data_IF_829554202294
#
_entry.id   IF_829554202294
#
_cell.length_a   1.000
_cell.length_b   1.000
_cell.length_c   1.000
_cell.angle_alpha   90.00
_cell.angle_beta   90.00
_cell.angle_gamma   90.00
#
_symmetry.space_group_name_H-M   'P 1'
#
loop_
_entity.id
_entity.type
_entity.pdbx_description
1 polymer ?
#
# COMPACT_ATOMS: atom_id res chain seq x y z
N UNK A 1 -7.79 57.99 13.39
CA UNK A 1 -9.13 57.04 13.57
C UNK A 1 -9.41 55.63 13.34
N UNK A 2 -9.70 54.61 14.25
CA UNK A 2 -9.70 53.54 14.11
C UNK A 2 -11.15 53.27 13.67
N UNK A 3 -10.95 52.99 12.35
CA UNK A 3 -12.79 52.20 11.51
C UNK A 3 -12.73 51.21 12.28
N UNK A 4 -13.33 51.38 13.72
CA UNK A 4 -13.88 50.09 14.53
C UNK A 4 -14.70 49.50 12.95
N UNK A 5 -15.16 47.89 12.85
CA UNK A 5 -15.58 47.59 11.97
C UNK A 5 -17.42 47.52 12.67
N UNK A 6 -18.39 47.75 11.94
CA UNK A 6 -19.35 47.39 12.49
C UNK A 6 -19.88 46.42 13.25
N UNK A 7 -19.03 45.00 12.37
CA UNK A 7 -19.42 44.28 12.93
C UNK A 7 -18.62 43.80 14.60
N UNK A 8 -17.09 44.41 14.74
CA UNK A 8 -16.52 44.86 16.20
C UNK A 8 -17.35 45.61 17.04
N UNK A 9 -18.55 46.45 16.90
CA UNK A 9 -19.22 47.39 17.61
C UNK A 9 -20.21 46.63 17.93
N UNK A 10 -20.81 45.44 17.28
CA UNK A 10 -22.33 44.84 17.86
C UNK A 10 -21.87 43.74 18.89
N UNK A 11 -20.34 43.06 18.06
CA UNK A 11 -20.34 42.15 19.29
C UNK A 11 -19.47 42.61 20.55
N UNK A 12 -19.14 43.63 21.04
CA UNK A 12 -19.06 44.42 21.81
C UNK A 12 -20.00 44.45 22.63
N UNK A 13 -21.61 45.15 21.84
CA UNK A 13 -22.46 45.69 22.40
C UNK A 13 -23.27 43.96 23.11
N UNK A 14 -23.22 42.94 22.20
CA UNK A 14 -23.75 41.55 22.95
C UNK A 14 -23.03 41.24 24.01
N UNK A 15 -21.42 40.99 23.50
CA UNK A 15 -20.71 40.82 24.98
C UNK A 15 -21.49 41.55 26.37
N UNK A 16 -21.60 42.93 26.52
CA UNK A 16 -22.15 43.89 27.07
C UNK A 16 -23.82 43.55 27.72
N UNK A 17 -24.61 43.43 26.97
CA UNK A 17 -25.88 42.58 27.13
C UNK A 17 -25.78 41.46 27.93
N UNK A 18 -24.34 40.30 27.69
CA UNK A 18 -24.39 38.97 28.60
C UNK A 18 -24.07 39.52 30.04
N UNK A 19 -23.05 40.58 30.23
CA UNK A 19 -22.85 41.29 31.52
C UNK A 19 -23.95 42.07 32.26
N UNK A 20 -25.17 42.26 31.44
CA UNK A 20 -26.05 42.72 32.58
C UNK A 20 -27.01 44.11 32.01
N UNK A 21 -26.05 44.48 31.02
CA UNK A 21 -26.28 46.25 30.24
C UNK A 21 -27.76 45.72 29.28
N UNK A 22 -28.11 47.43 29.12
CA UNK A 22 -29.00 47.62 28.14
C UNK A 22 -29.02 47.78 26.72
N UNK A 23 -29.79 47.59 25.89
CA UNK A 23 -29.74 47.84 24.85
C UNK A 23 -29.32 49.59 24.52
N UNK A 24 -30.49 50.76 25.48
CA UNK A 24 -30.03 51.52 25.23
C UNK A 24 -29.19 52.11 25.91
N UNK A 25 -28.04 51.37 26.73
CA UNK A 25 -26.72 52.04 27.38
C UNK A 25 -25.92 51.54 26.05
N UNK A 26 -26.32 49.96 24.96
CA UNK A 26 -25.66 50.30 24.07
C UNK A 26 -25.67 51.04 22.90
N UNK A 27 -26.68 51.42 21.99
CA UNK A 27 -27.08 52.68 21.78
C UNK A 27 -26.71 54.06 21.91
N UNK A 28 -26.49 53.93 23.19
CA UNK A 28 -26.04 55.68 23.69
C UNK A 28 -24.77 55.73 23.63
N UNK A 29 -23.94 54.55 23.51
CA UNK A 29 -22.20 54.32 23.22
C UNK A 29 -22.13 54.73 22.09
N UNK A 30 -22.39 54.05 20.41
CA UNK A 30 -22.61 54.06 19.63
C UNK A 30 -23.77 54.48 18.59
N UNK A 31 -24.09 56.13 19.02
CA UNK A 31 -25.38 56.43 18.32
C UNK A 31 -25.82 56.70 17.10
N UNK A 32 -23.84 56.78 16.41
CA UNK A 32 -23.77 56.70 14.79
C UNK A 32 -24.14 55.31 14.01
N UNK A 33 -24.70 54.34 14.81
CA UNK A 33 -24.99 53.00 14.28
C UNK A 33 -26.40 52.75 15.19
N UNK A 34 -26.73 53.44 15.92
CA UNK A 34 -27.89 53.24 16.20
C UNK A 34 -29.15 52.53 14.94
N UNK A 35 -29.62 53.10 14.23
CA UNK A 35 -30.52 53.24 13.71
C UNK A 35 -30.25 51.30 13.32
N UNK A 36 -28.88 50.85 12.93
CA UNK A 36 -28.80 49.21 12.18
C UNK A 36 -28.28 48.72 13.71
N UNK A 37 -28.11 49.14 14.71
CA UNK A 37 -27.62 48.52 15.72
C UNK A 37 -29.14 47.82 16.65
N UNK A 38 -29.86 48.91 16.50
CA UNK A 38 -30.90 48.59 17.63
C UNK A 38 -32.01 47.10 17.12
N UNK A 39 -32.25 46.70 15.73
CA UNK A 39 -33.31 45.75 15.67
C UNK A 39 -32.33 44.41 15.73
N UNK A 40 -30.65 44.16 15.55
CA UNK A 40 -29.75 43.33 15.81
C UNK A 40 -29.90 43.11 17.23
N UNK A 41 -29.41 43.91 18.31
CA UNK A 41 -29.82 44.19 19.58
C UNK A 41 -30.83 42.98 20.23
N UNK A 42 -32.28 44.03 19.89
CA UNK A 42 -33.09 43.46 20.16
C UNK A 42 -33.49 41.93 20.26
N UNK A 43 -32.92 41.70 18.77
CA UNK A 43 -32.56 39.94 18.04
C UNK A 43 -32.21 39.32 19.26
N UNK A 44 -30.72 39.96 19.16
CA UNK A 44 -29.93 39.40 20.51
C UNK A 44 -30.82 39.03 21.67
N UNK A 45 -30.57 39.90 22.07
CA UNK A 45 -32.11 39.85 23.72
C UNK A 45 -32.87 38.72 23.61
N UNK A 46 -33.61 38.86 22.48
CA UNK A 46 -34.72 37.78 22.38
C UNK A 46 -34.11 36.83 22.86
N UNK A 47 -33.38 36.17 21.31
CA UNK A 47 -32.17 34.91 21.32
C UNK A 47 -32.17 34.26 22.98
N UNK A 48 -31.34 35.64 23.70
CA UNK A 48 -30.84 35.36 24.97
C UNK A 48 -31.99 34.80 25.93
N UNK A 49 -33.16 35.09 25.77
CA UNK A 49 -33.82 35.14 26.94
C UNK A 49 -34.99 33.85 26.64
N UNK A 50 -34.20 33.50 25.12
CA UNK A 50 -35.14 31.80 24.82
C UNK A 50 -34.48 30.88 25.61
N UNK A 51 -35.54 29.88 26.28
CA UNK A 51 -34.77 28.80 27.01
C UNK A 51 -34.02 27.81 26.13
N UNK A 52 -33.23 27.29 25.85
CA UNK A 52 -32.37 25.82 25.61
C UNK A 52 -33.40 25.31 24.90
N UNK A 53 -33.33 24.99 23.99
CA UNK A 53 -34.04 23.83 23.89
C UNK A 53 -33.23 22.05 24.38
N UNK A 54 -33.65 22.10 25.10
CA UNK A 54 -33.09 20.98 25.56
C UNK A 54 -33.31 19.82 24.98
N UNK A 55 -32.30 19.16 24.68
CA UNK A 55 -32.37 17.75 23.75
C UNK A 55 -32.65 17.05 24.14
N UNK A 56 -34.14 16.37 23.62
CA UNK A 56 -35.11 15.27 24.12
C UNK A 56 -34.04 14.18 24.57
N UNK A 57 -34.85 13.53 26.01
CA UNK A 57 -33.75 12.67 26.75
C UNK A 57 -33.96 11.22 26.22
N UNK A 58 -33.79 11.13 24.68
CA UNK A 58 -32.59 9.94 24.25
C UNK A 58 -31.81 9.54 25.35
N UNK A 59 -31.13 8.99 24.91
CA UNK A 59 -29.83 7.87 25.84
C UNK A 59 -28.53 8.84 24.87
N UNK A 60 -28.44 9.98 25.74
CA UNK A 60 -27.11 10.95 24.99
C UNK A 60 -25.89 10.08 25.85
N UNK A 61 -25.99 9.30 26.86
CA UNK A 61 -25.07 8.22 27.16
C UNK A 61 -24.43 7.43 26.30
N UNK A 62 -25.72 6.72 25.15
CA UNK A 62 -25.65 5.45 24.50
C UNK A 62 -25.35 6.49 22.87
N UNK A 63 -25.42 7.38 22.65
CA UNK A 63 -24.82 8.31 21.64
C UNK A 63 -23.18 8.54 22.11
N UNK A 64 -23.10 8.85 23.37
CA UNK A 64 -21.56 9.31 23.62
C UNK A 64 -20.41 8.25 23.45
N UNK A 65 -20.92 7.00 24.55
CA UNK A 65 -20.64 5.79 24.09
C UNK A 65 -19.66 5.69 22.96
N UNK A 66 -21.26 5.43 22.17
CA UNK A 66 -20.47 5.27 20.47
C UNK A 66 -19.03 5.98 20.09
N UNK A 67 -19.39 7.24 20.18
CA UNK A 67 -18.33 8.57 19.83
C UNK A 67 -16.81 7.97 20.83
N UNK A 68 -16.83 7.81 21.64
CA UNK A 68 -16.19 7.35 22.44
C UNK A 68 -15.28 6.28 21.75
N UNK A 69 -15.88 5.19 21.28
CA UNK A 69 -15.56 3.51 21.21
C UNK A 69 -14.99 3.77 19.71
N UNK A 70 -15.43 5.02 18.78
CA UNK A 70 -14.93 5.18 17.80
C UNK A 70 -13.73 5.82 17.88
N UNK A 71 -13.15 7.02 18.61
CA UNK A 71 -12.80 7.32 18.99
C UNK A 71 -11.58 6.88 19.70
N UNK A 72 -11.37 5.47 20.36
CA UNK A 72 -10.75 4.84 20.85
C UNK A 72 -9.98 4.27 19.73
N UNK A 73 -10.99 3.38 18.89
CA UNK A 73 -10.22 2.41 17.51
C UNK A 73 -9.64 3.23 16.55
N UNK A 74 -9.83 4.62 16.49
CA UNK A 74 -8.78 5.76 15.73
C UNK A 74 -7.47 6.11 16.09
N UNK A 75 -7.52 5.87 17.84
CA UNK A 75 -6.31 6.17 18.34
C UNK A 75 -5.32 5.09 18.92
N UNK A 76 -6.36 4.02 18.65
CA UNK A 76 -5.59 3.19 18.94
C UNK A 76 -4.30 2.38 17.52
N UNK A 77 -3.48 2.55 17.91
CA UNK A 77 -1.90 2.34 16.96
C UNK A 77 -2.28 1.24 15.81
N UNK A 78 -2.14 2.02 14.11
CA UNK A 78 -2.96 0.74 13.41
C UNK A 78 -2.21 -0.90 13.41
N UNK A 79 -2.82 -1.42 13.87
CA UNK A 79 -2.69 -2.97 14.54
C UNK A 79 -1.69 -2.91 13.71
N UNK A 80 -0.37 -3.65 13.62
CA UNK A 80 0.63 -3.73 12.89
C UNK A 80 -0.06 -5.04 12.01
N UNK A 81 -0.44 -5.11 10.56
CA UNK A 81 -0.54 -6.31 9.85
C UNK A 81 0.77 -7.01 10.02
N UNK A 82 1.19 -7.92 10.61
CA UNK A 82 1.89 -9.27 10.18
C UNK A 82 1.34 -9.52 9.45
N UNK A 83 2.49 -8.68 8.17
CA UNK A 83 2.85 -9.33 6.91
C UNK A 83 3.74 -10.48 7.19
N UNK A 84 3.52 -11.86 7.46
CA UNK A 84 4.39 -12.76 7.56
C UNK A 84 4.43 -13.65 6.32
N UNK A 85 4.92 -13.13 5.37
CA UNK A 85 5.62 -13.67 3.95
C UNK A 85 6.31 -14.90 4.33
N UNK A 86 5.72 -16.11 4.35
CA UNK A 86 6.03 -17.55 4.40
C UNK A 86 7.04 -17.84 3.61
N UNK A 87 8.61 -17.22 3.01
CA UNK A 87 9.36 -17.43 2.11
C UNK A 87 9.68 -18.93 1.50
N UNK A 88 9.72 -19.55 3.03
CA UNK A 88 9.87 -21.36 2.60
C UNK A 88 9.10 -21.51 1.87
N UNK A 89 7.82 -20.95 1.87
CA UNK A 89 6.60 -21.80 1.21
C UNK A 89 6.58 -21.99 -0.53
N UNK A 90 7.02 -20.35 -1.10
CA UNK A 90 7.39 -20.51 -2.03
C UNK A 90 8.44 -20.82 -2.70
N UNK A 91 9.89 -21.08 -1.84
CA UNK A 91 10.98 -21.35 -2.21
C UNK A 91 10.83 -22.84 -2.43
N UNK A 92 9.94 -23.91 -1.70
CA UNK A 92 9.96 -25.25 -1.54
C UNK A 92 9.83 -25.64 -2.94
N UNK A 93 9.13 -25.48 -4.23
CA UNK A 93 8.90 -25.30 -5.26
C UNK A 93 10.54 -25.37 -6.15
N UNK A 94 10.47 -24.28 -6.04
CA UNK A 94 11.61 -24.22 -6.69
C UNK A 94 12.77 -25.02 -6.47
N UNK A 95 13.37 -25.33 -5.26
CA UNK A 95 14.10 -26.30 -4.52
C UNK A 95 14.05 -27.40 -5.02
N UNK A 96 12.61 -28.09 -4.78
CA UNK A 96 12.60 -29.60 -5.75
C UNK A 96 12.74 -29.73 -6.67
N UNK A 97 12.34 -29.05 -7.73
CA UNK A 97 12.30 -28.64 -9.26
C UNK A 97 13.98 -28.60 -9.19
N UNK A 98 14.39 -27.61 -8.97
CA UNK A 98 16.38 -27.43 -9.21
C UNK A 98 16.81 -29.19 -8.59
N UNK A 99 16.55 -29.41 -7.34
CA UNK A 99 17.27 -30.92 -7.26
C UNK A 99 16.87 -31.99 -8.14
N UNK A 100 15.45 -32.00 -8.65
CA UNK A 100 15.23 -33.11 -9.57
C UNK A 100 16.23 -33.18 -10.77
N UNK A 101 16.08 -31.48 -11.25
CA UNK A 101 16.79 -31.29 -12.47
C UNK A 101 18.38 -31.32 -12.67
N UNK A 102 19.52 -31.21 -11.08
CA UNK A 102 20.44 -32.07 -11.24
C UNK A 102 20.79 -33.04 -10.90
N UNK A 103 19.40 -33.75 -10.32
CA UNK A 103 19.74 -35.31 -10.47
C UNK A 103 20.01 -35.77 -11.58
N UNK A 104 18.97 -35.49 -12.32
CA UNK A 104 18.60 -35.82 -14.17
C UNK A 104 19.71 -35.57 -14.55
N UNK A 105 20.62 -34.66 -14.67
CA UNK A 105 21.47 -33.73 -15.40
C UNK A 105 22.62 -34.90 -14.64
N UNK A 106 23.38 -35.00 -13.45
CA UNK A 106 24.32 -35.46 -13.18
C UNK A 106 24.20 -36.82 -13.01
N UNK A 107 23.11 -37.47 -13.09
CA UNK A 107 22.96 -38.97 -13.60
C UNK A 107 23.56 -38.89 -15.08
N UNK A 108 23.01 -38.11 -16.34
CA UNK A 108 23.71 -38.28 -17.51
C UNK A 108 25.07 -37.56 -17.81
N UNK A 109 25.36 -36.73 -16.70
CA UNK A 109 27.09 -35.59 -16.86
C UNK A 109 28.06 -37.06 -16.54
N UNK A 110 27.83 -37.68 -15.63
CA UNK A 110 28.89 -38.79 -15.26
C UNK A 110 28.72 -39.92 -16.50
N UNK A 111 28.23 -40.40 -17.07
CA UNK A 111 28.49 -41.58 -18.24
C UNK A 111 29.07 -40.81 -19.24
N UNK A 112 28.58 -39.81 -19.89
CA UNK A 112 29.21 -39.05 -20.77
C UNK A 112 31.26 -38.42 -20.70
N UNK A 113 31.20 -38.57 -19.63
CA UNK A 113 32.57 -38.34 -18.97
C UNK A 113 33.52 -39.77 -19.25
N UNK A 114 32.67 -40.88 -18.92
CA UNK A 114 33.00 -42.34 -19.15
C UNK A 114 33.75 -43.27 -20.41
N UNK A 115 32.83 -42.09 -21.41
CA UNK A 115 32.25 -42.69 -22.40
C UNK A 115 33.66 -42.18 -23.58
N UNK A 116 33.92 -40.93 -23.46
CA UNK A 116 35.16 -40.62 -24.54
C UNK A 116 36.36 -41.97 -25.13
N UNK A 117 36.57 -42.44 -23.45
CA UNK A 117 37.36 -43.47 -24.48
C UNK A 117 37.05 -45.18 -24.55
N UNK A 118 35.72 -44.80 -24.84
CA UNK A 118 34.90 -46.39 -25.07
C UNK A 118 35.39 -46.64 -26.80
N UNK A 119 35.47 -47.64 -26.58
CA UNK A 119 36.30 -48.55 -27.32
C UNK A 119 34.48 -49.54 -28.38
N UNK A 120 34.43 -49.61 -29.42
CA UNK A 120 33.71 -50.11 -30.41
C UNK A 120 32.61 -50.79 -29.73
N UNK A 121 33.43 -52.06 -29.18
CA UNK A 121 32.60 -53.25 -28.14
C UNK A 121 32.17 -53.08 -27.13
N UNK A 122 32.51 -51.64 -26.75
CA UNK A 122 31.33 -51.39 -25.13
C UNK A 122 30.34 -50.79 -24.80
N UNK A 123 29.84 -50.97 -23.98
CA UNK A 123 28.57 -50.54 -23.83
C UNK A 123 28.30 -49.48 -23.79
N UNK A 124 29.41 -48.27 -23.47
CA UNK A 124 29.42 -47.14 -23.32
C UNK A 124 29.36 -46.28 -24.93
N UNK A 125 29.82 -47.16 -25.44
CA UNK A 125 30.32 -46.80 -27.20
C UNK A 125 28.69 -46.25 -27.63
N UNK A 126 27.38 -46.89 -27.31
CA UNK A 126 26.24 -46.21 -27.80
C UNK A 126 25.95 -45.14 -27.20
N UNK A 127 26.42 -44.61 -25.82
CA UNK A 127 26.83 -43.19 -25.67
C UNK A 127 27.61 -41.87 -26.67
N UNK A 128 28.69 -42.76 -26.35
CA UNK A 128 29.11 -42.06 -27.37
C UNK A 128 28.75 -41.15 -28.91
N UNK A 129 28.10 -42.22 -29.99
CA UNK A 129 27.33 -42.08 -30.82
C UNK A 129 26.80 -41.34 -30.37
N UNK A 130 25.21 -41.61 -29.48
CA UNK A 130 24.52 -40.56 -29.36
C UNK A 130 24.76 -39.32 -28.69
N UNK A 131 26.27 -38.88 -28.46
CA UNK A 131 26.40 -37.55 -28.19
C UNK A 131 26.99 -36.89 -29.17
N UNK A 132 27.95 -37.75 -30.03
CA UNK A 132 28.14 -37.48 -31.55
C UNK A 132 26.81 -36.94 -32.46
N UNK A 133 25.16 -37.23 -32.66
CA UNK A 133 24.35 -37.54 -32.61
C UNK A 133 23.83 -36.06 -32.77
N UNK A 134 23.48 -35.95 -31.22
CA UNK A 134 23.34 -34.64 -30.77
C UNK A 134 24.00 -33.62 -31.11
N UNK A 135 25.34 -33.66 -31.56
CA UNK A 135 26.35 -32.11 -31.47
C UNK A 135 25.99 -31.95 -33.12
N UNK A 136 25.97 -33.07 -34.04
CA UNK A 136 25.24 -32.22 -35.13
C UNK A 136 23.79 -32.14 -35.08
N UNK A 137 22.96 -32.25 -34.47
CA UNK A 137 21.22 -31.58 -34.57
C UNK A 137 21.28 -30.57 -34.40
N UNK A 138 22.68 -29.63 -33.63
CA UNK A 138 22.82 -28.21 -32.81
C UNK A 138 23.79 -27.75 -34.61
N UNK A 139 24.13 -28.29 -35.31
CA UNK A 139 24.89 -27.74 -36.66
C UNK A 139 24.04 -27.57 -37.67
N UNK A 140 23.45 -26.64 -37.87
CA UNK A 140 22.69 -26.11 -38.72
C UNK A 140 23.30 -25.93 -40.51
N UNK A 141 24.41 -25.84 -40.32
CA UNK A 141 25.38 -25.56 -41.72
C UNK A 141 25.94 -26.89 -42.22
N UNK A 142 25.65 -27.04 -43.51
CA UNK A 142 26.37 -28.28 -43.73
C UNK A 142 27.69 -28.47 -43.96
N UNK A 143 28.03 -27.62 -44.47
CA UNK A 143 29.76 -27.75 -44.75
C UNK A 143 30.38 -27.40 -43.38
N UNK A 144 29.52 -27.14 -42.15
CA UNK A 144 30.29 -27.54 -40.50
C UNK A 144 30.36 -28.69 -40.73
N UNK A 145 28.94 -29.19 -40.80
CA UNK A 145 28.57 -30.63 -40.42
C UNK A 145 29.20 -32.00 -41.32
N UNK A 146 29.67 -31.43 -42.54
CA UNK A 146 30.51 -32.56 -42.51
C UNK A 146 32.23 -32.51 -42.32
N UNK A 147 32.44 -31.27 -42.09
CA UNK A 147 33.85 -30.56 -41.58
C UNK A 147 33.90 -31.38 -40.07
N UNK A 148 33.36 -31.43 -39.51
CA UNK A 148 32.94 -32.28 -38.29
C UNK A 148 33.28 -33.95 -38.43
N UNK A 149 32.89 -34.36 -39.63
CA UNK A 149 32.55 -35.89 -40.11
C UNK A 149 33.42 -36.14 -40.24
N UNK A 150 34.35 -35.42 -41.43
CA UNK A 150 35.81 -35.48 -41.71
C UNK A 150 36.93 -35.29 -40.12
N UNK A 151 36.69 -34.67 -39.48
CA UNK A 151 37.53 -34.76 -38.37
C UNK A 151 37.23 -35.53 -37.52
N UNK A 152 35.91 -36.08 -37.25
CA UNK A 152 35.64 -37.65 -36.22
C UNK A 152 36.06 -38.94 -37.10
N UNK A 153 36.16 -38.94 -38.49
CA UNK A 153 36.79 -39.61 -39.24
C UNK A 153 38.15 -39.99 -38.93
N UNK A 154 39.18 -39.27 -38.70
CA UNK A 154 40.43 -38.77 -38.54
C UNK A 154 40.40 -39.56 -37.46
N UNK A 155 40.19 -39.04 -36.35
CA UNK A 155 39.99 -39.40 -35.32
C UNK A 155 39.92 -40.89 -34.83
N UNK A 156 38.96 -42.00 -35.90
CA UNK A 156 38.62 -42.87 -35.55
C UNK A 156 39.80 -44.40 -36.23
N UNK A 157 40.48 -43.14 -37.33
CA UNK A 157 41.68 -44.10 -38.07
C UNK A 157 42.89 -44.66 -36.77
#
# INVERSE_FOLDING_TARGET
>A
MEFRSFNSVLDECIAALQQGDTVDDCLAKYPSHADRLEPLLILADKVRNTPPALPRPWPQAAAWQRVRQRATDLRSSPQPVQLSFDYGAWLRPVAITLAVLLALFGATGGTVLAAQNSLPDSPLYRVKLATEDVRLWFVFDDVHKAEILIDQSNERM
#
